data_IF_997070568271
#
_entry.id   IF_997070568271
#
_cell.length_a   1.000
_cell.length_b   1.000
_cell.length_c   1.000
_cell.angle_alpha   90.00
_cell.angle_beta   90.00
_cell.angle_gamma   90.00
#
_symmetry.space_group_name_H-M   'P 1'
#
loop_
_entity.id
_entity.type
_entity.pdbx_description
1 polymer ?
#
# COMPACT_ATOMS: atom_id res chain seq x y z
N UNK A 1 -2.92 -35.11 16.37
CA UNK A 1 -2.86 -33.58 15.94
C UNK A 1 -1.31 -33.20 15.76
N UNK A 2 -1.54 -32.79 14.37
CA UNK A 2 -0.21 -31.95 13.90
C UNK A 2 0.12 -30.88 14.49
N UNK A 3 1.44 -31.34 14.92
CA UNK A 3 2.00 -30.26 15.76
C UNK A 3 2.60 -28.86 15.29
N UNK A 4 1.60 -28.15 15.32
CA UNK A 4 2.23 -26.72 14.45
C UNK A 4 3.69 -25.97 14.94
N UNK A 5 4.58 -27.21 15.02
CA UNK A 5 5.83 -26.09 15.56
C UNK A 5 6.79 -26.79 14.21
N UNK A 6 6.39 -27.74 13.21
CA UNK A 6 6.75 -28.33 12.20
C UNK A 6 6.53 -27.11 11.05
N UNK A 7 5.42 -26.12 10.90
CA UNK A 7 5.31 -24.92 9.90
C UNK A 7 6.67 -23.87 10.50
N UNK A 8 7.45 -23.94 11.38
CA UNK A 8 8.20 -22.84 11.35
C UNK A 8 9.69 -23.18 9.96
N UNK A 9 9.73 -24.04 9.25
CA UNK A 9 10.89 -24.56 8.30
C UNK A 9 10.45 -24.36 6.98
N UNK A 10 9.38 -23.57 6.36
CA UNK A 10 9.34 -23.32 5.07
C UNK A 10 9.54 -22.14 4.01
N UNK A 11 9.46 -21.28 5.10
CA UNK A 11 9.68 -19.70 4.13
C UNK A 11 10.87 -18.91 5.58
N UNK A 12 12.28 -17.93 4.52
CA UNK A 12 12.18 -17.00 6.05
C UNK A 12 11.46 -15.79 5.49
N UNK A 13 12.12 -14.90 6.49
CA UNK A 13 11.06 -13.44 6.92
C UNK A 13 10.95 -13.03 5.44
N UNK A 14 12.24 -12.76 4.73
CA UNK A 14 11.81 -12.38 3.63
C UNK A 14 11.13 -13.00 2.37
N UNK A 15 10.55 -14.05 2.45
CA UNK A 15 10.11 -15.19 1.48
C UNK A 15 8.46 -14.49 2.39
N UNK A 16 8.28 -14.89 3.61
CA UNK A 16 6.87 -14.35 4.04
C UNK A 16 6.60 -12.95 4.07
N UNK A 17 7.56 -12.35 3.96
CA UNK A 17 6.62 -10.56 3.84
C UNK A 17 6.69 -10.24 2.37
N UNK A 18 7.46 -10.89 1.03
CA UNK A 18 6.53 -11.51 0.01
C UNK A 18 5.52 -12.11 -0.56
N UNK A 19 5.22 -13.06 0.13
CA UNK A 19 3.55 -13.67 0.40
C UNK A 19 2.87 -12.77 0.70
N UNK A 20 2.71 -12.25 1.54
CA UNK A 20 1.97 -11.28 2.52
C UNK A 20 1.73 -10.09 1.87
N UNK A 21 3.13 -9.52 0.83
CA UNK A 21 2.62 -8.11 0.16
C UNK A 21 1.89 -8.86 -1.21
N UNK A 22 1.75 -10.00 -1.70
CA UNK A 22 1.51 -10.84 -2.68
C UNK A 22 -0.08 -10.55 -2.62
N UNK A 23 -0.47 -11.16 -1.23
CA UNK A 23 -1.66 -11.37 -0.69
C UNK A 23 -2.09 -9.74 -0.87
N UNK A 24 -2.00 -9.10 -0.15
CA UNK A 24 -2.39 -7.73 0.15
C UNK A 24 -2.19 -6.87 -1.28
N UNK A 25 -1.40 -7.23 -2.32
CA UNK A 25 -1.54 -6.28 -3.78
C UNK A 25 -3.14 -7.25 -3.91
N UNK A 26 -3.17 -8.37 -4.23
CA UNK A 26 -4.82 -9.03 -4.55
C UNK A 26 -6.15 -8.23 -4.53
N UNK A 27 -5.60 -8.18 -3.12
CA UNK A 27 -6.77 -7.42 -2.27
C UNK A 27 -6.89 -6.19 -2.47
N UNK A 28 -5.70 -5.47 -2.98
CA UNK A 28 -5.68 -3.92 -3.61
C UNK A 28 -6.59 -4.11 -4.76
N UNK A 29 -6.29 -4.68 -5.41
CA UNK A 29 -6.53 -4.87 -7.09
C UNK A 29 -8.12 -4.63 -6.83
N UNK A 30 -8.61 -5.83 -6.27
CA UNK A 30 -9.93 -5.47 -6.02
C UNK A 30 -10.72 -4.60 -5.77
N UNK A 31 -9.84 -3.05 -4.93
CA UNK A 31 -10.84 -2.34 -4.65
C UNK A 31 -11.54 -1.60 -5.66
N UNK A 32 -12.82 -0.92 -5.79
CA UNK A 32 -13.68 -0.01 -6.44
C UNK A 32 -13.13 0.92 -6.01
N UNK A 33 -13.98 1.85 -6.39
CA UNK A 33 -13.69 3.43 -5.95
C UNK A 33 -15.03 3.58 -4.81
N UNK A 34 -15.77 2.96 -4.61
CA UNK A 34 -16.69 3.02 -3.56
C UNK A 34 -16.07 1.85 -2.39
N UNK A 35 -14.70 1.31 -2.50
CA UNK A 35 -14.72 0.98 -1.09
C UNK A 35 -14.44 1.30 0.10
N UNK A 36 -15.05 1.55 1.30
CA UNK A 36 -15.35 1.72 2.61
C UNK A 36 -13.48 1.73 2.69
N UNK A 37 -12.66 1.24 2.41
CA UNK A 37 -11.10 0.79 2.87
C UNK A 37 -10.07 2.10 2.77
N UNK A 38 -9.84 3.05 3.51
CA UNK A 38 -8.72 3.63 3.31
C UNK A 38 -7.25 3.52 3.03
N UNK A 39 -6.30 3.89 2.03
CA UNK A 39 -5.27 3.10 1.58
C UNK A 39 -4.24 4.05 2.25
N UNK A 40 -3.18 3.13 2.75
CA UNK A 40 -2.09 4.24 3.22
C UNK A 40 -0.61 4.34 2.25
N UNK A 41 -0.02 5.30 2.80
CA UNK A 41 1.42 4.98 1.66
C UNK A 41 1.78 3.23 1.49
N UNK A 42 2.10 2.87 2.27
CA UNK A 42 1.98 1.19 2.13
C UNK A 42 1.42 0.82 1.22
N UNK A 43 0.08 0.75 1.32
CA UNK A 43 -0.40 0.42 0.37
C UNK A 43 -0.58 0.82 -1.04
N UNK A 44 -0.75 2.17 -0.99
CA UNK A 44 -0.13 2.83 -2.38
C UNK A 44 1.31 2.32 -2.82
N UNK A 45 2.22 2.33 -2.16
CA UNK A 45 3.30 1.55 -2.88
C UNK A 45 3.49 0.63 -3.20
N UNK A 46 2.58 -0.39 -2.82
CA UNK A 46 2.54 -1.94 -2.95
C UNK A 46 1.64 -2.19 -4.40
N UNK A 47 0.70 -1.06 -4.44
CA UNK A 47 -0.07 -1.02 -5.75
C UNK A 47 0.68 -0.59 -7.15
N UNK A 48 1.65 0.88 -7.00
CA UNK A 48 3.19 1.04 -7.81
C UNK A 48 4.19 0.38 -8.00
N UNK A 49 4.18 -0.83 -6.92
CA UNK A 49 5.31 -1.32 -7.26
C UNK A 49 6.62 -0.41 -6.91
N UNK A 50 6.63 0.60 -6.02
CA UNK A 50 7.43 1.31 -5.71
C UNK A 50 8.46 1.04 -4.48
N UNK A 51 9.08 1.53 -3.77
CA UNK A 51 9.17 1.84 -2.30
C UNK A 51 8.97 2.48 -1.61
N UNK A 52 8.77 2.13 -0.52
CA UNK A 52 7.68 3.49 0.78
C UNK A 52 8.62 4.40 0.35
N UNK A 53 9.72 4.99 0.73
CA UNK A 53 10.45 6.31 0.54
C UNK A 53 9.69 6.72 -0.78
N UNK A 54 10.55 6.18 -1.51
CA UNK A 54 10.00 6.90 -3.04
C UNK A 54 8.81 7.01 -3.22
N UNK A 55 7.68 6.37 -2.61
CA UNK A 55 6.05 6.84 -2.89
C UNK A 55 6.08 7.86 -1.94
N UNK A 56 6.69 7.32 -0.75
CA UNK A 56 6.08 8.88 -0.11
C UNK A 56 6.57 10.18 -0.59
N UNK A 57 8.29 10.40 -0.75
CA UNK A 57 8.55 11.23 -0.86
C UNK A 57 8.50 11.74 -2.50
N UNK A 58 8.02 11.29 -3.70
CA UNK A 58 8.27 11.78 -4.86
C UNK A 58 6.91 11.57 -5.37
N UNK A 59 6.18 10.47 -4.66
CA UNK A 59 4.84 10.45 -5.37
C UNK A 59 3.54 11.25 -3.77
N UNK A 60 3.30 11.13 -3.47
CA UNK A 60 2.40 11.21 -2.36
C UNK A 60 3.11 12.58 -1.75
N UNK A 61 3.88 13.08 -1.52
CA UNK A 61 4.64 14.66 -1.55
C UNK A 61 4.39 15.68 -2.94
N UNK A 62 4.10 15.05 -3.60
CA UNK A 62 3.77 15.70 -5.04
C UNK A 62 2.68 16.28 -5.23
N UNK A 63 2.77 17.90 -5.22
CA UNK A 63 1.50 18.90 -5.25
C UNK A 63 0.22 18.06 -6.59
N UNK A 64 0.00 17.32 -7.20
CA UNK A 64 -0.86 17.15 -8.18
C UNK A 64 -1.34 15.58 -7.37
N UNK A 65 -0.75 15.21 -6.28
CA UNK A 65 -1.13 14.01 -5.83
C UNK A 65 -3.18 14.27 -4.63
N UNK A 66 -3.57 13.02 -4.84
CA UNK A 66 -4.55 13.51 -3.77
C UNK A 66 -4.33 13.55 -2.01
N UNK A 67 -4.77 14.80 -2.38
CA UNK A 67 -4.91 15.02 -0.16
C UNK A 67 -5.56 13.72 0.49
N UNK A 68 -4.91 13.46 1.64
CA UNK A 68 -5.26 12.36 2.58
C UNK A 68 -6.37 13.24 3.06
N UNK A 69 -7.77 12.64 2.98
CA UNK A 69 -8.57 12.17 4.04
C UNK A 69 -8.56 12.28 5.70
N UNK A 70 -8.05 11.37 5.86
CA UNK A 70 -7.16 11.45 7.47
C UNK A 70 -5.19 11.60 7.79
N UNK A 71 -5.47 12.27 8.72
CA UNK A 71 -3.85 12.27 9.12
C UNK A 71 -3.77 12.12 10.49
N UNK A 72 -3.19 10.74 10.82
CA UNK A 72 -3.08 10.56 11.72
C UNK A 72 -1.37 10.62 12.68
N UNK A 73 -1.18 11.18 13.79
CA UNK A 73 -0.03 11.54 14.58
C UNK A 73 0.11 10.45 15.71
N UNK A 74 1.45 9.56 15.80
CA UNK A 74 1.36 8.59 16.95
C UNK A 74 2.89 8.42 17.22
N UNK A 75 3.71 8.54 18.31
CA UNK A 75 4.93 8.91 18.24
C UNK A 75 6.01 9.05 17.89
N UNK A 76 5.96 10.14 16.40
CA UNK A 76 5.94 10.77 16.26
C UNK A 76 6.55 10.20 14.79
N UNK A 77 5.69 9.40 14.60
CA UNK A 77 5.07 9.09 12.93
C UNK A 77 3.75 9.57 12.89
N UNK A 78 3.68 10.11 11.32
CA UNK A 78 2.84 10.75 10.35
C UNK A 78 2.17 9.82 9.77
N UNK A 79 1.00 9.33 10.03
CA UNK A 79 0.13 8.12 8.90
C UNK A 79 -0.70 8.78 8.58
N UNK A 80 -0.64 8.92 6.85
CA UNK A 80 -1.64 9.54 6.04
C UNK A 80 -2.36 8.42 5.09
N UNK A 81 -3.84 8.63 5.52
CA UNK A 81 -4.78 8.00 4.54
C UNK A 81 -5.86 8.72 3.61
N UNK A 82 -6.41 7.83 2.08
CA UNK A 82 -6.40 8.10 0.98
C UNK A 82 -7.45 7.18 0.35
N UNK A 83 -8.61 7.97 0.12
CA UNK A 83 -9.58 7.37 -0.97
C UNK A 83 -9.44 6.50 -1.96
N UNK A 84 -9.82 5.55 -1.82
CA UNK A 84 -9.55 4.45 -2.93
C UNK A 84 -9.51 5.10 -4.70
N UNK A 85 -11.16 6.05 -4.52
CA UNK A 85 -11.66 6.63 -5.60
C UNK A 85 -10.75 7.64 -5.76
N UNK A 86 -9.89 8.37 -5.24
CA UNK A 86 -9.14 9.48 -5.62
C UNK A 86 -8.20 8.71 -6.33
N UNK A 87 -6.79 7.99 -5.01
CA UNK A 87 -5.94 7.45 -6.16
C UNK A 87 -5.94 6.62 -7.36
N UNK A 88 -7.55 5.43 -7.92
CA UNK A 88 -7.76 5.25 -8.80
C UNK A 88 -7.37 6.00 -9.97
N UNK A 89 -8.37 7.54 -10.31
CA UNK A 89 -8.47 8.50 -10.75
C UNK A 89 -6.87 9.03 -10.84
N UNK A 90 -6.19 9.32 -10.11
CA UNK A 90 -5.42 9.91 -10.41
C UNK A 90 -4.22 8.82 -10.73
N UNK A 91 -4.03 7.63 -10.60
CA UNK A 91 -3.34 6.49 -11.17
C UNK A 91 -3.50 6.37 -12.55
N UNK A 92 -4.69 6.81 -12.94
CA UNK A 92 -5.15 6.24 -14.33
C UNK A 92 -4.62 7.49 -14.99
N UNK A 93 -4.38 8.57 -14.73
CA UNK A 93 -4.39 9.60 -15.14
C UNK A 93 -2.26 9.87 -14.98
N UNK A 94 -1.90 9.81 -14.68
CA UNK A 94 -0.08 9.62 -14.47
C UNK A 94 0.64 8.37 -14.08
N UNK A 95 -0.10 7.03 -14.52
CA UNK A 95 0.53 5.97 -14.32
C UNK A 95 1.91 5.75 -15.52
N UNK A 96 1.95 6.62 -16.81
CA UNK A 96 2.69 6.46 -17.72
C UNK A 96 3.78 7.18 -16.73
N UNK A 97 3.38 8.20 -16.06
CA UNK A 97 4.98 9.20 -16.05
C UNK A 97 5.90 8.22 -14.44
N UNK A 98 5.28 7.28 -13.95
CA UNK A 98 5.79 6.59 -12.71
C UNK A 98 6.32 5.26 -13.06
N UNK A 99 5.98 4.91 -13.82
CA UNK A 99 6.47 3.48 -14.82
C UNK A 99 8.09 4.14 -15.19
#
# INVERSE_FOLDING_TARGET
MENLNEIGTYFNKSQYDEILRTFKLQALLNLTEDSPYLLTVEDISILLSRSYDYTNREIVSSPNFPQPVKVEKSKGKVRKFFLPSDFIKWRRANIRRIN
#
